data_IF_789456234623
#
_entry.id   IF_789456234623
#
_cell.length_a   1.000
_cell.length_b   1.000
_cell.length_c   1.000
_cell.angle_alpha   90.00
_cell.angle_beta   90.00
_cell.angle_gamma   90.00
#
_symmetry.space_group_name_H-M   'P 1'
#
loop_
_entity.id
_entity.type
_entity.pdbx_description
1 polymer ?
#
# COMPACT_ATOMS: atom_id res chain seq x y z
N UNK A 1 -0.68 15.83 5.49
CA UNK A 1 -0.43 14.15 5.89
C UNK A 1 0.67 13.14 4.98
N UNK A 2 0.98 11.97 5.86
CA UNK A 2 1.79 11.32 5.08
C UNK A 2 1.16 9.44 4.83
N UNK A 3 0.89 9.41 3.60
CA UNK A 3 -0.16 8.45 2.93
C UNK A 3 0.85 7.43 2.81
N UNK A 4 0.68 5.86 3.21
CA UNK A 4 0.80 4.56 2.57
C UNK A 4 -0.71 4.04 1.82
N UNK A 5 -0.55 3.97 0.19
CA UNK A 5 -1.00 3.12 -0.54
C UNK A 5 -0.83 1.70 0.55
N UNK A 6 -2.00 1.21 0.50
CA UNK A 6 -2.37 -0.36 0.13
C UNK A 6 -2.25 -0.75 -1.42
N UNK A 7 -1.85 -1.63 -1.41
CA UNK A 7 -1.75 -2.25 -3.18
C UNK A 7 -2.95 -1.92 -3.91
N UNK A 8 -4.17 -2.10 -3.42
CA UNK A 8 -5.43 -2.02 -3.98
C UNK A 8 -5.89 -0.77 -4.42
N UNK A 9 -5.27 0.13 -3.57
CA UNK A 9 -5.31 1.59 -3.18
C UNK A 9 -4.34 2.07 -4.48
N UNK A 10 -3.27 1.60 -4.59
CA UNK A 10 -2.64 1.80 -5.70
C UNK A 10 -2.58 1.88 -7.28
N UNK A 11 -3.24 0.53 -7.38
CA UNK A 11 -3.85 -0.49 -8.75
C UNK A 11 -5.07 0.47 -8.97
N UNK A 12 -6.05 1.20 -7.89
CA UNK A 12 -6.95 2.23 -8.19
C UNK A 12 -6.94 3.46 -8.75
N UNK A 13 -5.63 3.43 -8.28
CA UNK A 13 -5.45 5.11 -8.36
C UNK A 13 -4.56 5.17 -10.07
N UNK A 14 -3.91 4.08 -10.33
CA UNK A 14 -3.33 4.05 -11.37
C UNK A 14 -4.45 4.00 -12.44
N UNK A 15 -5.17 3.19 -12.61
CA UNK A 15 -6.09 2.54 -12.80
C UNK A 15 -7.08 3.75 -13.37
N UNK A 16 -7.42 4.57 -12.84
CA UNK A 16 -8.69 5.78 -12.46
C UNK A 16 -9.60 4.89 -11.68
N UNK A 17 -9.62 3.87 -11.43
CA UNK A 17 -10.68 3.08 -11.05
C UNK A 17 -11.64 3.91 -10.01
N UNK A 18 -13.25 3.75 -10.70
CA UNK A 18 -13.87 4.15 -9.33
C UNK A 18 -14.18 3.55 -7.94
N UNK A 19 -13.68 2.23 -7.92
CA UNK A 19 -13.22 1.89 -6.90
C UNK A 19 -12.34 2.46 -5.59
N UNK A 20 -11.89 3.64 -6.05
CA UNK A 20 -11.29 3.79 -5.07
C UNK A 20 -12.49 4.84 -4.73
N UNK A 21 -12.33 4.92 -3.20
CA UNK A 21 -13.17 6.54 -2.84
C UNK A 21 -13.11 7.75 -2.75
N UNK A 22 -14.36 8.03 -3.33
CA UNK A 22 -14.19 9.84 -3.43
C UNK A 22 -13.02 10.45 -2.42
N UNK A 23 -13.47 10.32 -1.37
CA UNK A 23 -11.90 10.85 -0.12
C UNK A 23 -10.42 10.10 -0.07
N UNK A 24 -10.47 8.84 -0.58
CA UNK A 24 -8.86 8.62 -0.78
C UNK A 24 -8.44 9.16 -1.72
N UNK A 25 -9.74 9.20 -2.74
CA UNK A 25 -8.55 9.70 -4.31
C UNK A 25 -8.42 11.39 -3.99
N UNK A 26 -9.27 12.26 -3.44
CA UNK A 26 -8.92 13.71 -2.78
C UNK A 26 -7.47 13.88 -1.89
N UNK A 27 -7.56 12.68 -0.56
CA UNK A 27 -6.42 12.56 -0.36
C UNK A 27 -4.93 12.73 -1.06
N UNK A 28 -4.92 11.55 -1.91
CA UNK A 28 -4.04 11.07 -2.81
C UNK A 28 -3.72 12.25 -3.47
N UNK A 29 -4.60 13.19 -3.88
CA UNK A 29 -4.62 13.62 -4.91
C UNK A 29 -3.93 15.18 -4.43
N UNK A 30 -4.14 15.42 -3.25
CA UNK A 30 -3.67 16.87 -2.27
C UNK A 30 -2.40 16.91 -2.23
N UNK A 31 -1.48 18.11 -2.85
CA UNK A 31 -0.31 18.30 -2.93
C UNK A 31 0.45 18.69 -1.17
N UNK A 32 -0.53 18.76 -0.65
CA UNK A 32 0.17 18.50 0.68
C UNK A 32 0.13 17.10 1.70
N UNK A 33 -0.21 16.38 0.82
CA UNK A 33 0.17 14.99 1.40
C UNK A 33 1.14 14.37 0.39
N UNK A 34 2.11 13.77 1.35
CA UNK A 34 3.17 13.04 0.92
C UNK A 34 3.07 11.29 1.00
N UNK A 35 2.84 10.90 -0.52
CA UNK A 35 1.97 9.46 -0.96
C UNK A 35 3.32 8.45 -0.65
N UNK A 36 3.17 7.11 -0.88
CA UNK A 36 4.36 6.19 -0.10
C UNK A 36 3.65 5.00 -0.82
N UNK A 37 4.23 4.63 -1.96
CA UNK A 37 4.05 2.85 -2.26
C UNK A 37 5.36 2.41 -1.73
N UNK A 38 4.97 0.98 -1.05
CA UNK A 38 6.14 0.01 -0.51
C UNK A 38 6.45 -0.79 -1.56
N UNK A 39 7.70 -1.30 -1.09
CA UNK A 39 8.33 -2.30 -2.26
C UNK A 39 7.47 -3.72 -2.06
N UNK A 40 6.46 -3.92 -0.82
CA UNK A 40 6.16 -4.65 -1.16
C UNK A 40 4.93 -4.99 -1.80
N UNK A 41 4.45 -3.84 -2.10
CA UNK A 41 3.23 -3.75 -3.38
C UNK A 41 3.98 -4.22 -4.52
N UNK A 42 4.72 -3.12 -5.03
CA UNK A 42 5.65 -3.76 -6.46
C UNK A 42 5.82 -4.92 -6.10
N UNK A 43 6.17 -5.71 -5.47
CA UNK A 43 6.86 -7.18 -5.06
C UNK A 43 5.20 -7.93 -5.52
N UNK A 44 3.88 -8.07 -4.94
CA UNK A 44 2.98 -8.35 -4.86
C UNK A 44 2.28 -7.95 -6.41
N UNK A 45 2.54 -7.44 -6.75
CA UNK A 45 1.97 -7.01 -8.14
C UNK A 45 2.67 -7.70 -9.19
N UNK A 46 3.92 -8.09 -9.24
CA UNK A 46 5.05 -8.94 -9.68
C UNK A 46 4.40 -10.35 -9.49
N UNK A 47 4.18 -10.79 -8.64
CA UNK A 47 3.42 -12.28 -7.73
C UNK A 47 2.56 -12.11 -8.67
N UNK A 48 1.48 -11.67 -8.58
CA UNK A 48 -0.05 -11.69 -9.12
C UNK A 48 0.08 -11.75 -10.71
N UNK A 49 0.82 -10.88 -11.17
CA UNK A 49 0.74 -10.78 -12.55
C UNK A 49 1.25 -12.37 -13.22
N UNK A 50 2.93 -12.64 -12.66
CA UNK A 50 3.02 -13.73 -13.32
C UNK A 50 2.62 -14.98 -12.86
N UNK A 51 1.45 -15.15 -12.22
CA UNK A 51 0.68 -15.95 -11.81
C UNK A 51 -0.67 -15.84 -12.29
N UNK A 52 -0.85 -14.84 -13.15
CA UNK A 52 -2.17 -14.64 -13.84
C UNK A 52 -3.28 -14.26 -13.50
N UNK A 53 -3.23 -13.68 -12.21
CA UNK A 53 -4.08 -12.94 -11.00
C UNK A 53 -4.40 -12.10 -11.28
N UNK A 54 -3.70 -11.04 -11.73
CA UNK A 54 -3.30 -9.85 -12.08
C UNK A 54 -3.07 -8.93 -13.23
N UNK A 55 -3.64 -8.27 -14.03
CA UNK A 55 -3.38 -7.66 -15.26
C UNK A 55 -3.16 -6.13 -15.43
N UNK A 56 -1.56 -6.49 -15.14
CA UNK A 56 -0.86 -4.95 -14.97
C UNK A 56 -0.05 -4.13 -16.14
N UNK A 57 -0.39 -3.32 -16.73
CA UNK A 57 0.78 -3.31 -17.85
C UNK A 57 1.86 -2.24 -17.62
N UNK A 58 3.46 -2.61 -17.83
CA UNK A 58 4.62 -1.96 -17.76
C UNK A 58 5.04 -2.22 -16.33
N UNK A 59 5.78 -1.07 -15.98
CA UNK A 59 6.12 -1.08 -14.49
C UNK A 59 6.08 -0.46 -13.30
N UNK A 60 5.65 -1.31 -12.10
CA UNK A 60 5.38 -1.00 -11.04
C UNK A 60 6.17 0.52 -10.49
N UNK A 61 7.33 0.47 -10.66
CA UNK A 61 8.38 1.38 -10.45
C UNK A 61 8.45 2.55 -11.06
N UNK A 62 8.19 2.77 -12.72
CA UNK A 62 7.80 3.59 -13.42
C UNK A 62 6.31 4.01 -12.97
N UNK A 63 5.35 3.55 -12.73
CA UNK A 63 3.95 4.40 -12.57
C UNK A 63 4.74 4.98 -11.09
N UNK A 64 4.80 4.32 -10.30
CA UNK A 64 5.10 5.59 -8.57
C UNK A 64 6.03 6.54 -8.76
N UNK A 65 6.89 6.30 -9.81
CA UNK A 65 7.74 7.51 -10.31
C UNK A 65 6.98 8.72 -11.02
N UNK A 66 6.02 8.29 -11.97
CA UNK A 66 4.94 9.23 -13.07
C UNK A 66 4.29 10.08 -11.81
N UNK A 67 3.41 9.30 -10.94
CA UNK A 67 2.50 9.71 -9.84
C UNK A 67 3.57 10.89 -8.81
N UNK A 68 4.63 10.58 -8.99
CA UNK A 68 5.30 11.38 -7.73
C UNK A 68 5.21 10.91 -6.60
N UNK A 69 4.83 9.24 -6.43
CA UNK A 69 4.63 8.95 -5.40
C UNK A 69 5.92 8.42 -4.45
N UNK A 70 6.21 8.71 -3.38
CA UNK A 70 7.50 7.74 -3.03
C UNK A 70 7.38 6.56 -2.37
N UNK A 71 8.54 6.21 -2.59
CA UNK A 71 9.28 4.72 -3.01
C UNK A 71 9.33 4.12 -1.56
N UNK A 72 8.95 3.48 -0.96
CA UNK A 72 8.96 2.89 0.67
C UNK A 72 10.09 1.63 0.63
N UNK A 73 10.95 1.45 1.33
CA UNK A 73 11.71 0.12 0.84
C UNK A 73 10.97 -0.44 2.24
N UNK A 74 11.52 -1.73 1.97
CA UNK A 74 11.32 -2.85 3.35
C UNK A 74 12.67 -2.83 4.01
N UNK A 75 12.78 -2.37 5.08
CA UNK A 75 13.78 -3.25 6.12
C UNK A 75 13.44 -3.76 7.11
N UNK A 76 14.98 -4.42 7.60
CA UNK A 76 14.75 -5.30 8.60
C UNK A 76 14.21 -5.07 9.84
N UNK A 77 13.62 -3.73 10.21
CA UNK A 77 12.87 -3.92 11.45
C UNK A 77 11.60 -3.95 10.96
N UNK A 78 10.88 -3.50 9.32
CA UNK A 78 9.55 -3.88 8.96
C UNK A 78 9.36 -5.41 9.35
N UNK A 79 10.37 -6.40 8.77
CA UNK A 79 9.50 -7.37 8.36
C UNK A 79 10.15 -8.31 9.94
N UNK A 80 10.82 -7.77 10.91
CA UNK A 80 10.73 -8.32 12.28
C UNK A 80 9.07 -7.85 12.65
N UNK A 81 8.79 -6.25 12.91
CA UNK A 81 7.44 -6.28 13.30
C UNK A 81 6.27 -6.60 12.73
N UNK A 82 6.30 -6.88 11.59
CA UNK A 82 5.33 -7.63 10.61
C UNK A 82 5.28 -8.93 11.23
N UNK A 83 6.22 -9.92 11.62
CA UNK A 83 6.38 -11.07 11.84
C UNK A 83 5.98 -11.32 13.20
N UNK A 84 5.77 -9.95 14.44
CA UNK A 84 5.26 -9.95 15.65
C UNK A 84 3.87 -9.68 15.69
N UNK A 85 3.24 -9.05 14.75
CA UNK A 85 1.97 -9.01 14.75
C UNK A 85 0.72 -10.05 15.17
N UNK A 86 -0.39 -9.68 15.76
CA UNK A 86 -1.27 -10.66 16.13
C UNK A 86 -1.65 -11.29 14.67
N UNK A 87 -2.19 -12.64 14.94
CA UNK A 87 -2.65 -13.28 14.01
C UNK A 87 -4.07 -13.10 13.68
N UNK A 88 -4.45 -11.79 13.36
CA UNK A 88 -5.63 -11.25 12.50
C UNK A 88 -5.54 -11.50 11.17
N UNK A 89 -4.94 -11.43 10.40
CA UNK A 89 -4.31 -11.75 8.93
C UNK A 89 -3.45 -12.69 8.28
N UNK A 90 -3.90 -13.51 7.84
CA UNK A 90 -3.03 -14.13 6.50
C UNK A 90 -1.68 -13.63 5.55
N UNK A 91 -2.13 -12.61 5.56
CA UNK A 91 -2.08 -12.34 4.21
C UNK A 91 -0.89 -11.63 4.00
N UNK A 92 0.58 -12.48 4.13
CA UNK A 92 1.98 -11.49 4.71
C UNK A 92 2.68 -10.16 3.93
N UNK A 93 1.84 -9.89 3.00
CA UNK A 93 1.97 -8.38 2.24
C UNK A 93 1.60 -7.60 2.89
N UNK A 94 -0.21 -7.79 3.33
CA UNK A 94 -0.82 -6.44 4.19
C UNK A 94 -0.09 -6.49 5.85
N UNK A 95 0.52 -7.70 5.98
CA UNK A 95 1.27 -7.53 7.18
C UNK A 95 2.30 -6.77 7.50
N UNK A 96 2.91 -6.16 5.92
CA UNK A 96 4.41 -5.96 6.50
C UNK A 96 3.57 -4.55 6.16
N UNK A 97 2.68 -4.22 5.53
CA UNK A 97 2.30 -2.47 4.94
C UNK A 97 1.95 -2.28 6.68
N UNK A 98 0.96 -2.90 7.02
CA UNK A 98 0.65 -2.70 8.54
C UNK A 98 1.92 -2.09 9.66
N UNK A 99 2.67 -3.38 9.46
CA UNK A 99 4.14 -2.91 10.70
C UNK A 99 5.09 -1.70 9.56
N UNK A 100 5.03 -1.25 8.25
CA UNK A 100 5.21 -0.14 8.02
C UNK A 100 4.99 0.87 8.44
N UNK A 101 3.17 0.98 8.06
CA UNK A 101 2.72 2.11 8.58
C UNK A 101 2.92 2.67 10.10
N UNK A 102 3.23 1.83 11.27
CA UNK A 102 3.05 1.74 12.39
C UNK A 102 5.08 2.13 12.55
N UNK A 103 5.93 2.01 11.91
CA UNK A 103 6.83 1.95 12.29
C UNK A 103 7.78 3.21 11.75
N UNK A 104 6.99 3.93 9.93
CA UNK A 104 7.12 4.74 9.26
C UNK A 104 6.03 5.98 10.14
N UNK A 105 4.99 5.98 11.10
CA UNK A 105 3.98 6.72 11.15
C UNK A 105 3.31 7.56 10.13
N UNK A 106 2.97 6.32 9.31
CA UNK A 106 1.94 6.65 8.04
C UNK A 106 1.24 6.14 8.56
N UNK A 107 -0.25 7.02 7.58
CA UNK A 107 -1.33 6.47 7.68
C UNK A 107 -1.99 5.77 6.23
N UNK A 108 -2.14 4.94 7.02
CA UNK A 108 -2.67 3.85 6.20
C UNK A 108 -4.14 4.26 4.60
N UNK A 109 -3.76 3.74 3.77
CA UNK A 109 -4.95 4.22 2.54
C UNK A 109 -5.75 2.83 2.27
N UNK A 110 -6.56 1.84 2.75
CA UNK A 110 -6.77 0.83 2.65
C UNK A 110 -8.58 0.72 2.74
N UNK A 111 -9.11 -0.32 2.05
CA UNK A 111 -10.45 -0.59 2.03
C UNK A 111 -11.15 -1.93 2.71
N UNK A 112 -9.93 -2.41 3.00
CA UNK A 112 -9.42 -3.83 3.61
C UNK A 112 -9.96 -4.14 4.54
N UNK A 113 -11.30 -4.54 5.35
CA UNK A 113 -11.72 -5.02 6.41
C UNK A 113 -10.35 -6.11 6.98
N UNK A 114 -10.14 -6.57 6.38
CA UNK A 114 -8.91 -7.61 7.44
C UNK A 114 -7.49 -6.82 7.95
N UNK A 115 -7.26 -6.03 7.01
CA UNK A 115 -6.04 -4.68 6.98
C UNK A 115 -7.04 -3.86 8.63
N UNK A 116 -7.58 -3.45 8.86
CA UNK A 116 -8.61 -2.93 9.42
C UNK A 116 -8.92 -3.66 10.91
N UNK A 117 -8.57 -4.60 10.52
CA UNK A 117 -8.72 -5.41 11.98
C UNK A 117 -7.27 -5.17 12.88
N UNK A 118 -5.76 -4.54 12.61
CA UNK A 118 -4.98 -4.21 12.93
C UNK A 118 -5.35 -2.99 13.45
N UNK A 119 -4.52 -2.23 15.01
CA UNK A 119 -4.47 -1.17 15.06
C UNK A 119 -4.00 -0.17 14.89
N UNK A 120 -4.28 0.68 13.34
CA UNK A 120 -3.46 1.60 12.50
C UNK A 120 -4.41 2.28 11.84
N UNK A 121 -3.50 3.77 11.96
CA UNK A 121 -4.39 5.13 11.41
C UNK A 121 -4.27 4.54 9.72
N UNK A 122 -5.31 5.42 9.47
CA UNK A 122 -5.81 4.56 7.93
C UNK A 122 -7.26 5.75 7.90
N UNK A 123 -7.29 5.96 6.32
CA UNK A 123 -7.83 6.53 5.90
C UNK A 123 -9.48 5.87 5.34
#
# INVERSE_FOLDING_TARGET
MRLLLDTHAFLWWDANDPQLPAGQRKAIASPQNEVFVSAVSVWEIAIKRASGKLIFSGSAAKAIDKHRFSPLPITVEHAEHAGSLPALHRDPFDRLLVAQAHLEGLTLVTVDDQILRYQVQHL
#
